data_IF_269174896607
#
_entry.id   IF_269174896607
#
_cell.length_a   1.000
_cell.length_b   1.000
_cell.length_c   1.000
_cell.angle_alpha   90.00
_cell.angle_beta   90.00
_cell.angle_gamma   90.00
#
_symmetry.space_group_name_H-M   'P 1'
#
loop_
_entity.id
_entity.type
_entity.pdbx_description
1 polymer ?
#
# COMPACT_ATOMS: atom_id res chain seq x y z
N UNK A 1 3.26 6.44 -20.90
CA UNK A 1 2.81 8.09 -19.98
C UNK A 1 2.76 9.15 -20.75
N UNK A 2 4.13 9.45 -20.24
CA UNK A 2 5.19 10.77 -20.68
C UNK A 2 4.78 11.25 -22.71
N UNK A 3 4.93 10.48 -22.47
CA UNK A 3 4.88 10.60 -24.39
C UNK A 3 3.43 11.25 -24.85
N UNK A 4 2.24 11.10 -24.03
CA UNK A 4 1.00 11.61 -24.15
C UNK A 4 0.69 12.71 -24.62
N UNK A 5 1.25 13.72 -24.16
CA UNK A 5 0.72 15.35 -24.52
C UNK A 5 1.57 15.71 -25.53
N UNK A 6 2.98 15.27 -26.00
CA UNK A 6 3.63 15.71 -27.26
C UNK A 6 2.70 15.45 -28.07
N UNK A 7 1.99 13.82 -28.25
CA UNK A 7 1.80 13.59 -29.14
C UNK A 7 -0.27 14.79 -29.65
N UNK A 8 -0.54 15.44 -28.24
CA UNK A 8 -2.09 15.87 -28.41
C UNK A 8 -1.31 17.23 -28.99
N UNK A 9 -0.47 17.09 -28.33
CA UNK A 9 0.06 18.56 -28.59
C UNK A 9 0.70 19.24 -30.26
N UNK A 10 1.03 17.77 -31.10
CA UNK A 10 1.24 17.64 -32.32
C UNK A 10 -0.15 17.53 -33.16
N UNK A 11 -1.14 16.76 -32.51
CA UNK A 11 -2.37 16.60 -33.13
C UNK A 11 -3.08 17.73 -33.49
N UNK A 12 -3.16 18.82 -32.18
CA UNK A 12 -4.30 20.16 -32.23
C UNK A 12 -2.89 20.88 -32.94
N UNK A 13 -1.81 21.03 -32.90
CA UNK A 13 -1.36 21.89 -33.80
C UNK A 13 -1.33 21.73 -35.00
N UNK A 14 -1.86 20.71 -35.74
CA UNK A 14 -1.60 20.15 -37.09
C UNK A 14 -3.04 20.61 -37.00
N UNK A 15 -4.32 20.13 -36.71
CA UNK A 15 -5.98 21.10 -36.62
C UNK A 15 -5.69 22.29 -36.93
N UNK A 16 -5.31 23.34 -35.77
CA UNK A 16 -5.31 24.38 -36.02
C UNK A 16 -4.93 25.35 -36.97
N UNK A 17 -3.34 25.22 -37.97
CA UNK A 17 -2.70 25.45 -38.73
C UNK A 17 -2.74 24.63 -39.96
N UNK A 18 -3.84 23.70 -39.94
CA UNK A 18 -3.95 23.26 -41.53
C UNK A 18 -3.00 22.45 -42.46
N UNK A 19 -2.91 21.52 -41.17
CA UNK A 19 -1.14 20.77 -41.95
C UNK A 19 -2.62 19.43 -42.66
N UNK A 20 -3.39 19.55 -43.39
CA UNK A 20 -4.33 18.63 -44.11
C UNK A 20 -4.72 17.47 -43.34
N UNK A 21 -5.48 16.89 -43.93
CA UNK A 21 -6.15 15.44 -43.27
C UNK A 21 -5.00 14.43 -43.31
N UNK A 22 -4.42 14.27 -44.29
CA UNK A 22 -3.22 13.02 -44.02
C UNK A 22 -2.46 13.40 -42.64
N UNK A 23 -1.96 14.01 -42.15
CA UNK A 23 -1.19 14.61 -41.09
C UNK A 23 -2.14 13.87 -39.64
N UNK A 24 -2.90 14.42 -39.55
CA UNK A 24 -3.91 14.25 -38.62
C UNK A 24 -4.37 12.67 -38.60
N UNK A 25 -5.08 12.49 -39.60
CA UNK A 25 -4.87 10.70 -39.71
C UNK A 25 -3.51 9.83 -39.09
N UNK A 26 -2.32 10.47 -39.35
CA UNK A 26 -1.15 9.78 -39.35
C UNK A 26 -1.00 9.84 -37.87
N UNK A 27 -1.39 11.12 -37.15
CA UNK A 27 -0.99 11.45 -35.67
C UNK A 27 -2.45 10.72 -35.00
N UNK A 28 -3.67 10.76 -35.15
CA UNK A 28 -4.84 9.85 -34.92
C UNK A 28 -3.78 8.17 -34.92
N UNK A 29 -3.53 7.92 -35.93
CA UNK A 29 -3.35 6.50 -35.71
C UNK A 29 -2.03 6.12 -34.99
N UNK A 30 -1.02 6.69 -35.07
CA UNK A 30 0.08 6.70 -33.75
C UNK A 30 -0.41 6.90 -32.17
N UNK A 31 -1.28 7.45 -31.78
CA UNK A 31 -2.15 7.42 -30.99
C UNK A 31 -2.86 6.42 -30.51
N UNK A 32 -3.91 5.83 -31.65
CA UNK A 32 -4.13 4.46 -31.25
C UNK A 32 -3.66 3.43 -30.83
N UNK A 33 -2.31 3.21 -31.83
CA UNK A 33 -1.62 2.40 -31.81
C UNK A 33 -0.75 2.32 -30.55
N UNK A 34 -0.36 3.18 -29.59
CA UNK A 34 0.94 3.52 -28.67
C UNK A 34 -0.44 3.05 -27.19
N UNK A 35 -1.65 3.81 -27.62
CA UNK A 35 -2.46 3.75 -26.33
C UNK A 35 -3.28 1.81 -26.24
N UNK A 36 -3.04 1.34 -27.16
CA UNK A 36 -3.73 0.08 -27.51
C UNK A 36 -2.11 -0.72 -27.54
N UNK A 37 -1.09 -0.62 -27.52
CA UNK A 37 -0.22 -1.28 -26.82
C UNK A 37 0.65 -0.77 -25.35
N UNK A 38 0.01 0.67 -25.16
CA UNK A 38 0.35 0.22 -23.48
C UNK A 38 -0.86 -0.46 -22.32
N UNK A 39 -1.85 -0.54 -22.90
CA UNK A 39 -3.42 -1.43 -22.18
C UNK A 39 -2.91 -2.93 -22.20
N UNK A 40 -2.41 -3.24 -23.76
CA UNK A 40 -2.13 -4.73 -23.90
C UNK A 40 -0.78 -4.84 -22.53
N UNK A 41 0.11 -3.77 -22.55
CA UNK A 41 1.38 -3.79 -21.85
C UNK A 41 0.78 -3.95 -20.42
N UNK A 42 0.25 -3.32 -19.73
CA UNK A 42 -0.74 -2.48 -18.68
C UNK A 42 -1.73 -3.86 -17.99
N UNK A 43 -2.25 -4.52 -18.89
CA UNK A 43 -3.05 -5.79 -19.07
C UNK A 43 -2.10 -7.01 -18.39
N UNK A 44 -1.17 -7.21 -19.36
CA UNK A 44 -0.23 -8.13 -19.13
C UNK A 44 0.41 -8.13 -17.94
N UNK A 45 1.34 -6.99 -17.73
CA UNK A 45 1.57 -7.12 -16.19
C UNK A 45 0.21 -6.75 -14.90
N UNK A 46 -0.78 -6.41 -15.01
CA UNK A 46 -1.50 -6.58 -14.03
C UNK A 46 -1.86 -8.35 -14.01
N UNK A 47 -2.19 -9.13 -15.25
CA UNK A 47 -2.35 -10.50 -15.17
C UNK A 47 -1.24 -11.12 -14.62
N UNK A 48 -0.79 -11.36 -15.10
CA UNK A 48 0.84 -11.87 -14.57
C UNK A 48 1.06 -11.93 -13.35
N UNK A 49 1.07 -10.38 -12.73
CA UNK A 49 1.29 -10.15 -10.85
C UNK A 49 -0.32 -10.78 -10.05
N UNK A 50 -1.40 -11.12 -11.04
CA UNK A 50 -2.08 -11.62 -9.76
C UNK A 50 -2.43 -12.99 -10.25
N UNK A 51 -1.99 -13.48 -10.94
CA UNK A 51 -1.07 -15.08 -11.18
C UNK A 51 -0.46 -15.14 -10.31
N UNK A 52 1.02 -14.92 -10.54
CA UNK A 52 1.69 -14.52 -9.07
C UNK A 52 1.71 -14.76 -8.10
N UNK A 53 0.82 -13.61 -7.44
CA UNK A 53 -0.51 -13.93 -6.25
C UNK A 53 -0.55 -15.40 -5.73
N UNK A 54 -1.43 -15.64 -6.85
CA UNK A 54 -2.04 -16.62 -6.50
C UNK A 54 -1.35 -18.34 -6.22
N UNK A 55 -0.44 -18.14 -7.22
CA UNK A 55 0.88 -19.11 -6.77
C UNK A 55 1.30 -19.13 -5.63
N UNK A 56 1.22 -17.75 -4.96
CA UNK A 56 1.99 -17.95 -3.86
C UNK A 56 1.54 -18.62 -2.64
N UNK A 57 0.21 -17.94 -2.73
CA UNK A 57 -1.47 -18.38 -1.78
C UNK A 57 -1.05 -19.77 -1.97
N UNK A 58 -1.46 -20.33 -3.05
CA UNK A 58 -1.58 -21.61 -3.13
C UNK A 58 -0.46 -22.10 -2.38
N UNK A 59 0.86 -21.95 -2.26
CA UNK A 59 2.07 -22.57 -2.20
C UNK A 59 2.06 -22.54 -0.48
N UNK A 60 2.00 -21.48 0.56
CA UNK A 60 1.82 -21.26 1.76
C UNK A 60 0.62 -22.00 2.30
N UNK A 61 -0.68 -22.06 1.43
CA UNK A 61 -0.96 -23.08 2.05
C UNK A 61 -1.13 -24.34 2.12
N UNK A 62 -0.71 -24.52 1.18
CA UNK A 62 -0.07 -26.27 1.01
C UNK A 62 0.98 -26.58 2.08
N UNK A 63 1.79 -25.50 2.28
CA UNK A 63 2.63 -25.76 3.65
C UNK A 63 2.59 -25.85 5.03
N UNK A 64 1.67 -25.04 4.79
CA UNK A 64 1.25 -25.21 6.14
C UNK A 64 -0.12 -25.96 6.25
N UNK A 65 -1.09 -26.28 5.24
CA UNK A 65 -1.56 -27.49 5.36
C UNK A 65 -1.18 -28.82 5.85
N UNK A 66 0.40 -28.87 5.31
CA UNK A 66 1.11 -29.72 5.51
C UNK A 66 1.50 -30.60 6.22
N UNK A 67 2.02 -29.16 6.83
CA UNK A 67 2.45 -28.93 8.90
C UNK A 67 1.58 -29.62 9.47
N UNK A 68 0.01 -28.90 9.51
CA UNK A 68 -1.34 -29.23 10.50
C UNK A 68 -1.67 -30.54 10.43
N UNK A 69 -1.53 -31.06 9.55
CA UNK A 69 -1.82 -32.95 9.07
C UNK A 69 -0.96 -33.78 10.16
N UNK A 70 0.38 -33.23 10.37
CA UNK A 70 1.08 -34.19 10.84
C UNK A 70 1.21 -33.53 12.56
N UNK A 71 0.36 -32.77 13.47
CA UNK A 71 0.62 -32.38 14.54
C UNK A 71 -0.42 -33.76 15.20
N UNK A 72 0.04 -33.19 16.58
CA UNK A 72 -0.63 -34.74 17.66
C UNK A 72 -2.04 -33.96 17.99
N UNK A 73 -3.12 -35.04 18.18
CA UNK A 73 -4.81 -34.56 18.43
C UNK A 73 -4.63 -33.38 19.76
N UNK A 74 -3.62 -33.72 20.69
CA UNK A 74 -3.38 -32.52 22.00
C UNK A 74 -3.30 -31.18 21.29
N UNK A 75 -2.95 -30.65 20.16
CA UNK A 75 -2.95 -29.61 19.31
C UNK A 75 -4.58 -29.10 18.68
N UNK A 76 -4.86 -30.00 18.65
CA UNK A 76 -6.29 -29.99 18.28
C UNK A 76 -7.42 -30.03 18.95
N UNK A 77 -7.13 -30.51 19.87
CA UNK A 77 -7.83 -30.23 21.56
C UNK A 77 -7.92 -28.68 22.03
N UNK A 78 -6.68 -27.88 22.25
CA UNK A 78 -5.97 -26.94 22.45
C UNK A 78 -6.67 -25.68 21.37
N UNK A 79 -6.23 -26.20 20.12
CA UNK A 79 -6.57 -25.19 19.15
C UNK A 79 -8.35 -25.34 18.70
N UNK A 80 -9.07 -24.23 18.58
CA UNK A 80 -10.35 -24.58 17.77
C UNK A 80 -9.96 -24.82 16.04
N UNK A 81 -10.94 -25.79 15.56
CA UNK A 81 -11.29 -25.79 14.59
C UNK A 81 -11.35 -24.48 13.49
N UNK A 82 -12.17 -23.33 13.86
CA UNK A 82 -12.07 -22.29 13.26
C UNK A 82 -11.27 -21.87 13.40
N UNK A 83 -10.20 -21.37 14.26
CA UNK A 83 -9.14 -20.90 14.29
C UNK A 83 -8.13 -21.32 13.14
N UNK A 84 -7.58 -22.58 12.99
CA UNK A 84 -7.03 -23.42 12.29
C UNK A 84 -7.30 -22.94 10.69
N UNK A 85 -9.09 -23.02 10.26
CA UNK A 85 -9.29 -22.80 9.24
C UNK A 85 -9.20 -21.23 9.04
N UNK A 86 -9.48 -20.11 9.83
CA UNK A 86 -9.24 -18.81 9.91
C UNK A 86 -7.99 -18.50 9.12
N UNK A 87 -6.69 -19.32 9.90
CA UNK A 87 -4.89 -19.31 9.60
C UNK A 87 -4.90 -19.55 8.13
N UNK A 88 -5.59 -20.61 8.00
CA UNK A 88 -5.20 -21.09 6.49
C UNK A 88 -6.41 -20.39 5.66
N UNK A 89 -7.17 -19.71 5.96
CA UNK A 89 -7.75 -19.11 4.96
C UNK A 89 -7.43 -17.56 4.65
N UNK A 90 -7.82 -16.82 5.58
CA UNK A 90 -7.51 -15.49 5.87
C UNK A 90 -6.24 -14.82 5.67
N UNK A 91 -5.30 -15.75 7.08
CA UNK A 91 -3.62 -15.14 7.08
C UNK A 91 -2.61 -15.30 5.87
N UNK A 92 -2.82 -16.72 5.51
CA UNK A 92 -2.43 -16.99 4.44
C UNK A 92 -2.61 -16.09 3.06
N UNK A 93 -3.65 -15.74 2.55
CA UNK A 93 -4.31 -15.05 1.65
C UNK A 93 -3.91 -13.47 2.31
N UNK A 94 -3.88 -13.01 3.01
CA UNK A 94 -3.16 -11.30 3.26
C UNK A 94 -1.87 -11.86 3.31
N UNK A 95 -1.19 -12.44 3.75
CA UNK A 95 0.36 -12.63 3.53
C UNK A 95 0.90 -12.69 1.45
N UNK A 96 0.08 -13.56 1.01
CA UNK A 96 0.36 -13.58 -0.21
C UNK A 96 -0.35 -12.13 -0.98
N UNK A 97 -1.39 -11.51 -0.74
CA UNK A 97 -2.05 -10.61 -1.80
C UNK A 97 -0.83 -9.41 -1.14
N UNK A 98 -0.78 -8.98 0.16
CA UNK A 98 -0.48 -8.13 0.45
C UNK A 98 1.78 -8.02 0.13
N UNK A 99 2.17 -8.90 0.54
CA UNK A 99 3.52 -9.40 -0.11
C UNK A 99 3.99 -8.90 -1.52
N UNK A 100 2.69 -9.69 -2.08
CA UNK A 100 3.25 -9.04 -3.78
C UNK A 100 2.55 -7.92 -4.37
N UNK A 101 1.23 -7.49 -4.02
CA UNK A 101 0.94 -6.38 -4.58
C UNK A 101 1.13 -4.72 -4.25
N UNK A 102 2.00 -4.61 -2.76
CA UNK A 102 2.58 -3.80 -1.78
C UNK A 102 4.06 -3.89 -2.65
N UNK A 103 5.10 -4.93 -2.70
CA UNK A 103 6.25 -4.80 -3.35
C UNK A 103 6.18 -4.41 -5.08
N UNK A 104 5.65 -4.64 -5.38
CA UNK A 104 5.08 -4.37 -7.01
C UNK A 104 4.98 -2.84 -7.65
N UNK A 105 4.76 -1.73 -6.24
CA UNK A 105 3.97 -0.92 -5.84
C UNK A 105 5.08 -0.08 -5.32
N UNK A 106 5.69 -1.17 -4.39
CA UNK A 106 7.00 -0.17 -3.76
C UNK A 106 8.36 -0.13 -5.08
N UNK A 107 8.33 -1.22 -5.85
CA UNK A 107 9.57 -0.79 -6.55
C UNK A 107 9.40 -0.08 -7.67
N UNK A 108 8.00 0.04 -8.26
CA UNK A 108 7.51 1.49 -9.53
C UNK A 108 7.73 2.23 -8.66
N UNK A 109 7.57 2.90 -7.17
CA UNK A 109 7.01 3.76 -7.01
C UNK A 109 8.63 4.33 -6.69
N UNK A 110 9.74 3.49 -5.80
CA UNK A 110 10.96 3.80 -5.85
C UNK A 110 11.97 4.50 -7.18
N UNK A 111 11.52 3.90 -8.21
CA UNK A 111 11.92 4.25 -9.80
C UNK A 111 11.56 6.21 -9.63
N UNK A 112 10.13 6.40 -9.16
CA UNK A 112 9.98 7.71 -9.37
C UNK A 112 10.30 8.50 -7.88
N UNK A 113 10.75 7.68 -7.14
CA UNK A 113 11.46 8.08 -5.69
C UNK A 113 12.60 9.29 -5.73
N UNK A 114 13.41 8.29 -6.42
CA UNK A 114 14.78 9.06 -6.82
C UNK A 114 14.71 10.77 -6.99
N UNK A 115 13.73 10.51 -8.15
CA UNK A 115 13.33 12.19 -8.58
C UNK A 115 12.93 13.08 -7.61
N UNK A 116 11.95 12.70 -6.69
CA UNK A 116 11.44 13.43 -6.08
C UNK A 116 11.94 13.64 -4.66
N UNK A 117 13.06 12.76 -4.12
CA UNK A 117 13.95 12.96 -3.39
C UNK A 117 14.38 14.00 -3.65
N UNK A 118 15.29 14.81 -4.49
CA UNK A 118 15.87 15.78 -4.43
C UNK A 118 14.82 16.83 -3.90
N UNK A 119 13.57 17.09 -4.05
CA UNK A 119 12.54 18.29 -4.03
C UNK A 119 12.24 18.10 -2.57
N UNK A 120 12.36 17.04 -2.00
CA UNK A 120 11.81 16.70 -0.72
C UNK A 120 12.87 16.87 0.31
N UNK A 121 14.50 16.66 0.16
CA UNK A 121 15.29 16.97 0.76
C UNK A 121 15.06 18.95 0.78
N UNK A 122 15.04 19.58 -0.21
CA UNK A 122 14.64 20.75 -0.08
C UNK A 122 13.84 21.58 0.40
N UNK A 123 12.46 21.12 1.00
CA UNK A 123 11.67 21.38 1.57
C UNK A 123 11.16 20.59 2.84
N UNK A 124 12.07 20.54 3.99
CA UNK A 124 11.57 20.17 5.23
C UNK A 124 11.26 18.73 5.74
N UNK A 125 12.18 18.05 6.03
CA UNK A 125 12.30 16.63 6.14
C UNK A 125 12.04 16.40 7.86
N UNK A 126 11.98 17.74 8.65
CA UNK A 126 12.23 17.88 10.09
C UNK A 126 10.99 17.75 10.40
N UNK A 127 10.20 18.59 9.73
CA UNK A 127 8.38 18.64 10.02
C UNK A 127 7.37 17.78 9.83
N UNK A 128 7.95 17.07 8.99
CA UNK A 128 6.85 15.49 8.72
C UNK A 128 7.33 14.44 9.84
N UNK A 129 8.62 14.34 9.95
CA UNK A 129 8.89 13.42 10.91
C UNK A 129 8.76 12.99 11.98
N UNK A 130 8.85 14.76 12.80
CA UNK A 130 8.26 15.07 13.84
C UNK A 130 7.07 15.07 14.33
N UNK A 131 6.10 15.02 13.46
CA UNK A 131 4.88 15.08 13.52
C UNK A 131 4.24 13.36 14.01
N UNK A 132 4.85 13.07 12.21
CA UNK A 132 4.54 11.19 12.56
C UNK A 132 4.66 10.46 13.71
N UNK A 133 6.06 10.95 14.26
CA UNK A 133 6.45 10.48 15.45
C UNK A 133 5.28 10.58 16.96
N UNK A 134 4.63 11.54 16.81
CA UNK A 134 4.39 12.05 17.67
C UNK A 134 2.48 11.66 17.74
N UNK A 135 2.14 11.61 16.45
CA UNK A 135 0.81 10.59 16.52
C UNK A 135 1.48 8.98 16.76
N UNK A 136 2.15 8.56 16.34
CA UNK A 136 2.47 7.30 16.41
C UNK A 136 2.67 6.91 18.07
N UNK A 137 3.72 7.37 18.72
CA UNK A 137 3.88 7.71 20.21
C UNK A 137 2.49 7.74 20.70
N UNK A 138 1.38 8.78 20.42
CA UNK A 138 -0.23 8.30 21.04
C UNK A 138 -0.71 7.38 20.80
N UNK A 139 -0.54 7.20 19.73
CA UNK A 139 -1.24 5.65 19.34
C UNK A 139 -1.04 4.17 20.30
N UNK A 140 0.39 4.44 20.17
CA UNK A 140 0.88 3.50 21.11
C UNK A 140 0.79 3.29 22.55
N UNK A 141 0.67 4.66 23.10
CA UNK A 141 -0.05 4.50 24.45
C UNK A 141 -1.67 3.89 24.65
N UNK A 142 -2.41 4.54 23.71
CA UNK A 142 -3.54 4.03 24.00
C UNK A 142 -3.49 2.71 24.15
N UNK A 143 -2.87 1.87 22.61
CA UNK A 143 -2.91 0.42 22.57
C UNK A 143 -1.87 -0.30 24.49
N UNK A 144 -1.22 0.36 24.34
CA UNK A 144 -0.85 -0.17 25.51
C UNK A 144 -1.73 -0.26 26.73
N UNK A 145 -2.39 0.76 27.43
CA UNK A 145 -3.28 0.98 28.09
C UNK A 145 -5.14 -0.11 27.75
N UNK A 146 -5.36 -0.02 26.46
CA UNK A 146 -6.19 -1.44 26.18
C UNK A 146 -5.43 -2.50 26.37
N UNK A 147 -4.33 -2.99 26.07
CA UNK A 147 -3.82 -4.08 26.49
C UNK A 147 -3.69 -4.50 27.79
N UNK A 148 -3.36 -3.56 28.84
CA UNK A 148 -3.50 -3.93 29.99
C UNK A 148 -4.49 -4.27 30.74
N UNK A 149 -5.80 -3.69 30.25
CA UNK A 149 -7.02 -3.48 30.56
C UNK A 149 -7.83 -4.19 30.01
N UNK A 150 -7.47 -4.87 28.73
CA UNK A 150 -8.09 -5.96 28.37
C UNK A 150 -7.32 -7.66 29.45
N UNK A 151 -6.49 -7.39 28.96
CA UNK A 151 -5.62 -8.31 29.86
C UNK A 151 -5.81 -8.61 31.09
N UNK A 152 -6.21 -7.69 32.09
CA UNK A 152 -6.93 -7.82 33.22
C UNK A 152 -8.05 -7.54 33.60
N UNK A 153 -9.42 -8.13 32.54
CA UNK A 153 -10.32 -7.71 32.96
C UNK A 153 -11.28 -8.20 34.10
N UNK A 154 -10.28 -9.38 34.35
CA UNK A 154 -11.28 -10.06 35.99
C UNK A 154 -10.69 -9.12 37.28
N UNK A 155 -9.74 -8.38 37.17
CA UNK A 155 -9.34 -6.99 38.19
C UNK A 155 -10.02 -5.76 37.78
N UNK A 156 -10.41 -5.59 36.77
CA UNK A 156 -11.34 -4.58 36.51
C UNK A 156 -12.65 -4.47 36.86
N UNK A 157 -13.31 -6.07 36.61
CA UNK A 157 -14.71 -6.42 36.72
C UNK A 157 -14.82 -6.17 38.30
N UNK A 158 -13.72 -7.04 39.20
CA UNK A 158 -13.42 -7.16 40.65
C UNK A 158 -13.73 -5.71 41.85
N UNK A 159 -13.16 -4.74 40.46
CA UNK A 159 -12.94 -3.23 41.24
C UNK A 159 -14.26 -2.71 40.75
N UNK A 160 -15.43 -2.58 40.16
CA UNK A 160 -16.21 -2.40 39.59
C UNK A 160 -16.22 -0.71 38.46
N UNK A 161 -14.69 -0.92 37.98
CA UNK A 161 -13.63 0.16 37.39
C UNK A 161 -14.09 0.15 35.71
N UNK A 162 -14.65 -0.44 35.14
CA UNK A 162 -14.75 -0.30 33.45
C UNK A 162 -15.36 1.09 33.25
N UNK A 163 -16.37 2.07 33.56
CA UNK A 163 -16.18 3.18 33.39
C UNK A 163 -15.08 4.71 33.70
N UNK A 164 -14.70 4.05 34.51
CA UNK A 164 -13.04 4.89 34.64
C UNK A 164 -11.73 4.62 34.24
N UNK A 165 -12.18 2.87 33.98
CA UNK A 165 -11.00 2.40 32.72
C UNK A 165 -11.38 3.16 31.04
N UNK A 166 -12.55 3.03 30.66
CA UNK A 166 -13.07 3.79 29.54
C UNK A 166 -12.53 5.65 29.52
N UNK A 167 -12.74 5.83 30.88
CA UNK A 167 -12.76 7.52 30.31
C UNK A 167 -11.02 7.92 30.17
N UNK A 168 -10.31 7.20 30.91
CA UNK A 168 -8.72 6.60 30.72
C UNK A 168 -8.71 7.00 29.79
N UNK A 169 -9.10 6.01 28.56
CA UNK A 169 -8.75 5.54 27.45
C UNK A 169 -9.03 6.67 26.36
N UNK A 170 -10.91 7.27 26.70
CA UNK A 170 -11.32 8.55 26.11
C UNK A 170 -9.74 9.41 25.94
N UNK A 171 -8.97 9.98 27.23
CA UNK A 171 -8.54 11.06 27.40
C UNK A 171 -7.47 10.82 26.78
N UNK A 172 -6.91 9.40 26.21
CA UNK A 172 -6.00 8.88 25.44
C UNK A 172 -5.91 9.35 23.91
N UNK A 173 -7.06 8.73 23.47
CA UNK A 173 -7.80 9.02 22.09
C UNK A 173 -7.86 10.58 21.54
N UNK A 174 -8.35 11.32 22.77
CA UNK A 174 -8.60 12.98 22.51
C UNK A 174 -6.91 13.05 22.47
N UNK A 175 -5.85 13.05 23.41
CA UNK A 175 -4.63 13.40 22.71
C UNK A 175 -4.21 12.78 21.12
N UNK A 176 -4.67 12.07 20.81
CA UNK A 176 -4.15 11.33 19.56
C UNK A 176 -5.15 12.41 18.70
N UNK A 177 -6.46 12.66 18.87
CA UNK A 177 -7.31 13.40 17.94
C UNK A 177 -6.77 15.23 17.49
N UNK A 178 -6.16 15.58 19.09
CA UNK A 178 -5.66 16.91 18.99
C UNK A 178 -4.37 16.79 17.95
N UNK A 179 -3.44 15.63 18.17
CA UNK A 179 -2.48 15.81 16.97
C UNK A 179 -2.33 15.99 15.67
N UNK A 180 -3.29 14.65 15.69
CA UNK A 180 -4.37 14.77 13.92
C UNK A 180 -5.10 15.76 13.58
N UNK A 181 -5.63 16.32 14.43
CA UNK A 181 -6.10 18.05 13.91
C UNK A 181 -5.03 18.93 13.22
N UNK A 182 -3.71 18.84 14.72
CA UNK A 182 -2.42 19.33 14.35
C UNK A 182 -2.22 19.29 12.94
N UNK A 183 -1.73 18.04 12.60
CA UNK A 183 -1.51 17.77 10.99
C UNK A 183 -2.19 17.82 9.79
N UNK A 184 -4.06 17.67 10.29
CA UNK A 184 -4.92 17.53 9.10
C UNK A 184 -4.39 19.32 8.85
N UNK A 185 -4.77 20.16 9.41
CA UNK A 185 -4.70 21.61 9.35
C UNK A 185 -3.40 22.17 8.90
N UNK A 186 -2.17 21.32 9.25
CA UNK A 186 -0.86 21.69 8.41
C UNK A 186 -0.53 20.96 6.83
N UNK A 187 -1.63 20.04 6.81
CA UNK A 187 -1.45 19.88 5.33
C UNK A 187 -2.37 20.28 4.63
N UNK A 188 -3.75 20.53 5.21
CA UNK A 188 -4.71 21.59 4.56
C UNK A 188 -3.81 22.87 4.01
N UNK A 189 -3.05 23.35 4.64
CA UNK A 189 -2.95 24.56 4.47
C UNK A 189 -1.21 24.13 3.50
N UNK A 190 -0.90 23.21 3.39
CA UNK A 190 0.47 22.67 2.67
C UNK A 190 -0.44 22.77 1.02
N UNK A 191 -1.72 21.65 0.63
CA UNK A 191 -2.16 21.35 -0.24
C UNK A 191 -2.31 23.09 -0.68
N UNK A 192 -3.11 23.76 -0.22
CA UNK A 192 -3.66 24.86 -0.69
C UNK A 192 -2.58 25.79 -1.26
N UNK A 193 -1.41 25.83 -0.44
CA UNK A 193 -0.31 26.76 -1.14
C UNK A 193 0.18 25.90 -2.32
N UNK A 194 -0.09 24.94 -2.36
CA UNK A 194 0.80 23.87 -3.67
C UNK A 194 -0.43 24.23 -5.11
N UNK A 195 -1.62 24.07 -4.71
CA UNK A 195 -2.53 24.39 -5.91
C UNK A 195 -2.75 25.72 -6.00
N UNK A 196 -2.50 26.55 -5.29
CA UNK A 196 -1.82 28.20 -5.57
C UNK A 196 -1.02 28.68 -6.24
N UNK A 197 0.11 27.85 -5.70
CA UNK A 197 1.37 27.75 -6.48
C UNK A 197 1.40 27.32 -8.26
N UNK A 198 0.56 26.28 -8.08
CA UNK A 198 0.64 25.81 -9.55
C UNK A 198 -0.29 26.36 -10.50
N UNK A 199 -1.66 27.31 -10.13
CA UNK A 199 -2.25 27.71 -10.52
C UNK A 199 -1.57 29.32 -11.08
N UNK A 200 -0.91 29.71 -10.31
CA UNK A 200 -0.49 31.15 -10.05
C UNK A 200 0.81 30.60 -11.68
N UNK A 201 1.68 29.88 -11.38
CA UNK A 201 2.13 29.61 -12.65
C UNK A 201 1.55 29.10 -13.96
N UNK A 202 0.60 28.63 -13.60
CA UNK A 202 -0.33 28.33 -15.30
C UNK A 202 -0.71 29.83 -15.60
N UNK A 203 -1.32 30.72 -15.01
CA UNK A 203 -1.99 31.89 -15.32
C UNK A 203 -0.47 32.60 -15.76
N UNK A 204 0.69 32.91 -15.05
CA UNK A 204 2.16 33.49 -15.60
C UNK A 204 2.37 33.01 -16.77
N UNK A 205 2.48 31.60 -17.12
CA UNK A 205 2.93 30.51 -18.69
C UNK A 205 1.91 31.48 -19.56
N UNK A 206 0.68 31.32 -19.20
CA UNK A 206 -0.29 31.93 -20.17
C UNK A 206 -0.20 33.18 -20.58
N UNK A 207 -0.12 34.38 -19.44
CA UNK A 207 0.28 35.97 -19.79
C UNK A 207 1.66 35.80 -20.74
N UNK A 208 2.35 35.06 -19.62
CA UNK A 208 4.15 35.34 -21.34
C UNK A 208 3.77 34.99 -22.15
N UNK A 209 3.41 33.25 -22.19
CA UNK A 209 3.14 32.88 -23.72
C UNK A 209 2.52 33.44 -24.66
N UNK A 210 1.53 34.00 -23.79
CA UNK A 210 0.26 34.61 -24.82
C UNK A 210 0.86 36.59 -25.91
N UNK A 211 2.08 36.23 -24.79
CA UNK A 211 2.62 37.76 -25.35
C UNK A 211 3.22 37.23 -26.57
N UNK A 212 4.16 36.01 -26.02
CA UNK A 212 5.55 35.34 -26.84
C UNK A 212 4.95 34.99 -28.03
N UNK A 213 3.30 34.32 -28.14
CA UNK A 213 2.67 34.60 -29.89
C UNK A 213 2.29 35.60 -30.44
N UNK A 214 1.65 36.15 -29.68
CA UNK A 214 1.19 38.03 -30.56
C UNK A 214 2.62 38.76 -30.71
N UNK A 215 3.81 38.49 -30.37
CA UNK A 215 4.77 39.02 -31.01
C UNK A 215 5.66 38.62 -31.87
N UNK A 216 5.08 36.79 -32.34
CA UNK A 216 5.63 36.18 -33.61
C UNK A 216 6.89 35.89 -32.91
N UNK A 217 7.19 35.81 -32.06
CA UNK A 217 8.71 34.94 -31.25
C UNK A 217 8.32 33.10 -31.25
N UNK A 218 7.02 33.09 -30.77
CA UNK A 218 6.83 31.39 -30.43
C UNK A 218 5.68 31.29 -31.41
N UNK A 219 5.17 30.57 -31.82
CA UNK A 219 4.03 29.78 -32.58
C UNK A 219 3.45 28.97 -31.73
N UNK A 220 1.87 29.21 -31.32
CA UNK A 220 0.99 29.10 -30.87
C UNK A 220 1.03 27.42 -30.07
N UNK A 221 1.42 26.65 -31.25
CA UNK A 221 1.42 25.31 -31.33
C UNK A 221 2.65 24.79 -29.80
N UNK A 222 3.50 25.79 -29.79
CA UNK A 222 4.96 25.14 -29.09
C UNK A 222 3.73 25.72 -27.41
N UNK A 223 3.28 26.86 -27.37
CA UNK A 223 3.11 27.42 -26.10
C UNK A 223 1.93 26.47 -25.69
N UNK A 224 1.19 25.46 -26.19
CA UNK A 224 0.63 24.84 -26.01
C UNK A 224 1.13 23.50 -25.61
N UNK A 225 2.12 22.60 -26.24
CA UNK A 225 3.10 21.75 -25.97
C UNK A 225 3.69 22.07 -24.30
N UNK A 226 4.05 23.20 -24.00
CA UNK A 226 4.49 23.69 -22.68
C UNK A 226 3.14 23.63 -21.70
N UNK A 227 2.31 23.95 -22.47
CA UNK A 227 1.21 23.77 -21.29
C UNK A 227 0.82 22.65 -20.96
N UNK A 228 0.36 21.44 -22.39
CA UNK A 228 0.27 20.52 -21.68
C UNK A 228 1.41 19.57 -20.97
N UNK A 229 2.48 19.76 -21.08
CA UNK A 229 4.18 19.13 -20.43
C UNK A 229 3.57 19.69 -18.97
N UNK A 230 3.36 21.17 -18.54
CA UNK A 230 3.22 21.76 -17.36
C UNK A 230 1.89 21.60 -16.60
N UNK A 231 1.39 20.92 -17.21
CA UNK A 231 -0.39 19.88 -16.03
C UNK A 231 0.48 18.70 -15.93
N UNK A 232 1.13 17.88 -16.90
CA UNK A 232 1.61 16.87 -16.63
C UNK A 232 2.69 16.91 -15.62
N UNK A 233 3.12 17.83 -15.43
CA UNK A 233 4.33 17.69 -14.30
C UNK A 233 3.97 17.98 -13.07
N UNK A 234 2.54 18.88 -13.60
CA UNK A 234 2.12 19.22 -11.97
C UNK A 234 1.02 18.10 -11.35
N UNK A 235 0.70 17.71 -12.46
CA UNK A 235 -0.11 15.73 -11.96
C UNK A 235 1.19 14.83 -11.73
N UNK A 236 2.37 15.14 -11.75
CA UNK A 236 3.01 14.02 -11.40
C UNK A 236 3.42 14.30 -10.12
N UNK A 237 4.00 15.48 -10.25
CA UNK A 237 3.92 16.20 -8.44
C UNK A 237 3.16 15.62 -7.55
N UNK A 238 1.71 16.22 -7.74
CA UNK A 238 0.78 15.39 -6.73
C UNK A 238 0.26 14.33 -6.86
N UNK A 239 0.79 13.65 -7.96
CA UNK A 239 0.74 11.78 -7.62
C UNK A 239 2.18 11.44 -6.84
N UNK A 240 3.30 12.22 -7.12
CA UNK A 240 4.67 12.39 -5.79
C UNK A 240 4.06 12.34 -4.25
N UNK A 241 3.19 12.75 -4.04
CA UNK A 241 2.31 13.61 -3.22
C UNK A 241 1.90 12.43 -2.30
N UNK A 242 0.57 11.94 -3.06
CA UNK A 242 -0.24 10.89 -3.27
C UNK A 242 0.87 9.15 -3.27
N UNK A 243 2.04 9.39 -3.81
CA UNK A 243 2.96 8.38 -3.18
C UNK A 243 3.57 8.32 -1.92
N UNK A 244 4.13 9.42 -1.59
CA UNK A 244 4.18 9.31 -0.11
C UNK A 244 3.03 9.19 0.65
N UNK A 245 1.93 9.30 0.56
CA UNK A 245 0.92 8.96 1.93
C UNK A 245 0.54 7.61 1.44
N UNK A 246 1.21 7.10 0.07
CA UNK A 246 0.92 5.34 -0.30
C UNK A 246 2.53 4.66 0.27
N UNK A 247 2.78 5.32 0.88
CA UNK A 247 4.16 4.21 1.20
C UNK A 247 3.82 4.20 2.39
N UNK A 248 3.23 5.28 3.07
CA UNK A 248 2.33 5.13 4.73
C UNK A 248 1.34 3.74 4.99
N UNK A 249 0.89 3.32 3.58
CA UNK A 249 -0.35 2.67 3.15
C UNK A 249 0.18 1.40 2.87
N UNK A 250 1.26 1.41 2.73
CA UNK A 250 2.16 0.08 2.21
C UNK A 250 3.04 -0.45 3.67
N UNK A 251 3.27 0.68 4.14
CA UNK A 251 3.94 0.44 5.55
C UNK A 251 2.83 -0.52 6.44
N UNK A 252 2.06 0.11 6.94
CA UNK A 252 0.41 -0.70 7.05
C UNK A 252 0.28 -1.99 6.33
N UNK A 253 0.11 -2.35 5.23
CA UNK A 253 0.11 -3.66 4.96
C UNK A 253 1.64 -4.84 4.70
N UNK A 254 2.34 -4.24 4.75
CA UNK A 254 3.48 -4.99 5.46
C UNK A 254 3.70 -5.28 6.90
N UNK A 255 3.08 -4.33 8.02
CA UNK A 255 3.16 -4.06 9.27
C UNK A 255 1.87 -5.31 9.17
N UNK A 256 0.35 -5.41 8.65
CA UNK A 256 -0.40 -6.36 8.67
C UNK A 256 -0.02 -7.64 8.44
N UNK A 257 0.45 -7.96 7.15
CA UNK A 257 1.40 -9.30 6.63
C UNK A 257 2.26 -9.78 7.61
N UNK A 258 3.21 -8.95 8.51
CA UNK A 258 4.03 -9.62 9.44
C UNK A 258 3.35 -10.14 10.45
N UNK A 259 2.23 -8.92 10.95
CA UNK A 259 1.23 -9.87 12.47
C UNK A 259 0.53 -11.36 11.87
N UNK A 260 0.12 -11.53 10.60
CA UNK A 260 -0.52 -12.33 10.03
C UNK A 260 0.63 -13.78 9.99
N UNK A 261 1.72 -13.42 9.56
CA UNK A 261 3.09 -14.42 9.00
C UNK A 261 3.33 -14.66 10.66
N UNK A 262 3.49 -14.45 11.31
CA UNK A 262 4.28 -14.79 12.81
C UNK A 262 3.44 -15.72 12.96
N UNK A 263 2.20 -16.26 13.55
CA UNK A 263 1.22 -17.52 13.60
C UNK A 263 1.27 -18.32 12.76
N UNK A 264 1.09 -17.90 11.26
CA UNK A 264 1.73 -19.08 10.05
C UNK A 264 2.63 -20.10 10.41
N UNK A 265 3.53 -19.13 10.57
CA UNK A 265 5.26 -19.55 10.78
C UNK A 265 5.47 -20.19 11.35
N UNK A 266 4.98 -19.87 12.90
CA UNK A 266 4.83 -20.64 14.50
C UNK A 266 4.02 -22.04 14.22
N UNK A 267 3.07 -22.40 13.84
CA UNK A 267 2.42 -23.30 12.87
C UNK A 267 3.22 -24.18 12.05
N UNK A 268 3.34 -23.36 10.98
CA UNK A 268 4.94 -24.37 9.92
C UNK A 268 5.75 -24.99 10.19
N UNK A 269 6.45 -24.34 11.40
CA UNK A 269 7.68 -24.94 11.69
C UNK A 269 7.43 -25.27 13.26
N UNK A 270 6.30 -25.61 13.80
CA UNK A 270 6.05 -26.43 15.03
C UNK A 270 6.26 -27.97 14.97
N UNK A 271 7.32 -28.55 15.66
CA UNK A 271 7.47 -29.66 15.98
C UNK A 271 6.80 -30.38 16.33
N UNK A 272 5.87 -31.65 16.40
CA UNK A 272 4.51 -32.00 16.87
C UNK A 272 5.31 -33.02 18.27
N UNK A 273 4.64 -33.16 19.07
CA UNK A 273 5.19 -33.93 20.06
C UNK A 273 5.55 -35.14 20.40
N UNK A 274 4.37 -35.95 19.29
CA UNK A 274 4.58 -37.00 18.70
C UNK A 274 4.66 -37.38 17.13
N UNK A 275 5.54 -38.27 17.12
CA UNK A 275 5.96 -38.46 15.43
C UNK A 275 4.85 -38.96 14.78
N UNK A 276 4.54 -38.80 13.92
CA UNK A 276 3.34 -39.22 13.06
C UNK A 276 3.59 -40.58 12.19
N UNK A 277 4.81 -40.69 12.30
CA UNK A 277 5.22 -41.92 11.70
C UNK A 277 5.56 -43.35 12.68
N UNK A 278 5.61 -44.45 12.20
CA UNK A 278 6.34 -45.29 13.18
C UNK A 278 7.44 -45.97 12.45
N UNK A 279 8.68 -46.57 12.59
CA UNK A 279 9.42 -47.71 12.02
C UNK A 279 9.48 -48.94 12.27
N UNK A 280 8.24 -49.42 13.08
CA UNK A 280 8.40 -50.50 13.83
C UNK A 280 6.70 -51.41 13.41
N UNK A 281 6.81 -52.49 12.61
CA UNK A 281 5.86 -53.14 12.29
C UNK A 281 6.22 -55.24 12.73
N UNK A 282 5.54 -55.30 14.13
CA UNK A 282 5.57 -55.87 15.10
C UNK A 282 4.65 -57.18 13.63
N UNK A 283 4.57 -58.40 14.39
CA UNK A 283 3.79 -59.42 14.06
C UNK A 283 2.69 -59.26 15.24
N UNK A 284 1.08 -58.56 15.17
CA UNK A 284 0.31 -58.68 16.46
C UNK A 284 0.21 -60.02 17.34
N UNK A 285 0.03 -59.74 18.27
CA UNK A 285 -0.64 -61.63 18.98
C UNK A 285 -2.03 -61.23 19.75
N UNK A 286 -2.41 -59.57 19.36
CA UNK A 286 -3.69 -59.20 20.19
C UNK A 286 -3.45 -59.06 21.52
N UNK A 287 -2.73 -59.03 22.31
CA UNK A 287 -2.41 -58.54 23.53
C UNK A 287 -2.32 -57.31 23.82
N UNK A 288 -3.13 -56.53 24.67
CA UNK A 288 -3.04 -55.57 25.16
C UNK A 288 -2.68 -55.49 26.43
N UNK A 289 -1.66 -55.09 26.87
CA UNK A 289 -1.51 -54.65 28.62
C UNK A 289 -1.02 -52.65 28.84
N UNK A 290 -1.83 -52.38 29.77
CA UNK A 290 -1.30 -51.07 30.70
C UNK A 290 -0.76 -51.40 31.40
N UNK A 291 0.60 -50.77 31.82
CA UNK A 291 1.24 -50.60 32.88
C UNK A 291 1.65 -49.45 33.49
N UNK A 292 1.17 -49.67 34.77
CA UNK A 292 0.70 -47.92 35.66
C UNK A 292 2.34 -48.20 36.14
N UNK A 293 3.20 -47.43 35.50
CA UNK A 293 4.38 -46.93 36.00
C UNK A 293 5.08 -46.04 36.79
#
# INVERSE_FOLDING_TARGET
RVALPSLIGEILGEIVYGGGMRALVRAVIIAIVLGLLSTVFGGLRGGTFTYASALVSRQIRLDLFRALVKQEIAFFDTTKSGETISRLSSDCQVMATNASTHLNIFLRNFVMFAGSLCVMFYMSWKLTLKLSEKTQTAVAKANDKAEEVLSTMRTVRSFASEMFEVKAFEENLDSTLKYNRKESLACMGYIWNNEFSQNAVLIAVLWYGGHLVMTDHMDGKDLFKFLMYQIQLGENVYVSWDQLHWLGYVIAGIMECLGASRKVFEYMHRKPAMPFDGDQRPVLQGTICFDDG
#
